data_IF_953096096303
#
_entry.id   IF_953096096303
#
_cell.length_a   1.000
_cell.length_b   1.000
_cell.length_c   1.000
_cell.angle_alpha   90.00
_cell.angle_beta   90.00
_cell.angle_gamma   90.00
#
_symmetry.space_group_name_H-M   'P 1'
#
loop_
_entity.id
_entity.type
_entity.pdbx_description
1 polymer ?
#
# COMPACT_ATOMS: atom_id res chain seq x y z
N UNK A 1 20.91 -30.84 -6.70
CA UNK A 1 19.47 -31.48 -5.80
C UNK A 1 19.46 -30.43 -5.40
N UNK A 2 17.64 -29.84 -5.30
CA UNK A 2 17.21 -29.01 -4.41
C UNK A 2 16.50 -29.86 -2.79
N UNK A 3 16.90 -29.55 -2.04
CA UNK A 3 16.96 -30.06 -0.89
C UNK A 3 15.55 -30.04 -0.74
N UNK A 4 14.53 -29.04 -1.12
CA UNK A 4 13.38 -28.95 -0.25
C UNK A 4 12.13 -29.08 -1.53
N UNK A 5 12.46 -30.22 -2.68
CA UNK A 5 11.90 -30.54 -3.88
C UNK A 5 11.03 -31.28 -3.29
N UNK A 6 10.71 -32.67 -2.15
CA UNK A 6 9.59 -32.97 -1.52
C UNK A 6 8.50 -32.41 -1.55
N UNK A 7 9.25 -31.57 -0.32
CA UNK A 7 8.05 -31.36 0.72
C UNK A 7 7.30 -29.68 -0.35
N UNK A 8 8.20 -29.52 -0.90
CA UNK A 8 7.57 -28.49 -1.76
C UNK A 8 6.65 -28.90 -3.14
N UNK A 9 6.45 -30.05 -3.33
CA UNK A 9 5.74 -31.34 -4.25
C UNK A 9 4.18 -31.67 -3.30
N UNK A 10 4.70 -31.55 -2.12
CA UNK A 10 3.63 -32.37 -1.22
C UNK A 10 2.79 -31.63 -0.50
N UNK A 11 3.39 -29.94 -0.44
CA UNK A 11 2.63 -29.01 0.17
C UNK A 11 2.95 -28.60 1.52
N UNK A 12 3.87 -29.53 1.82
CA UNK A 12 4.24 -29.63 3.71
C UNK A 12 5.57 -28.62 3.65
N UNK A 13 5.93 -27.67 2.85
CA UNK A 13 7.10 -26.46 2.59
C UNK A 13 6.14 -25.40 3.38
N UNK A 14 6.86 -24.85 4.66
CA UNK A 14 5.98 -23.87 5.23
C UNK A 14 6.48 -22.47 4.93
N UNK A 15 5.44 -21.29 3.98
CA UNK A 15 5.63 -20.24 3.67
C UNK A 15 4.71 -19.39 4.84
N UNK A 16 5.17 -18.30 4.63
CA UNK A 16 4.74 -16.81 5.79
C UNK A 16 3.14 -17.42 5.73
N UNK A 17 2.07 -17.46 4.54
CA UNK A 17 0.65 -17.22 5.42
C UNK A 17 0.18 -18.73 5.19
N UNK A 18 1.41 -19.72 5.47
CA UNK A 18 0.98 -21.28 6.10
C UNK A 18 1.10 -20.97 8.04
N UNK A 19 2.11 -19.87 8.24
CA UNK A 19 2.51 -20.00 9.86
C UNK A 19 1.02 -19.76 10.26
N UNK A 20 -0.01 -20.63 11.31
CA UNK A 20 -1.22 -20.17 12.12
C UNK A 20 -1.00 -19.11 12.40
N UNK A 21 -2.52 -18.01 12.20
CA UNK A 21 -2.57 -17.23 13.33
C UNK A 21 -2.45 -16.89 14.39
N UNK A 22 -1.87 -15.78 15.24
CA UNK A 22 -1.73 -15.67 16.41
C UNK A 22 -3.11 -15.73 17.09
N UNK A 23 -2.94 -15.36 18.54
CA UNK A 23 -4.17 -14.79 19.54
C UNK A 23 -4.27 -13.74 18.89
N UNK A 24 -5.26 -12.60 18.72
CA UNK A 24 -5.73 -11.42 18.32
C UNK A 24 -5.16 -10.95 17.16
N UNK A 25 -4.68 -11.53 16.67
CA UNK A 25 -3.87 -11.14 15.74
C UNK A 25 -4.52 -10.40 14.29
N UNK A 26 -4.19 -9.26 13.95
CA UNK A 26 -4.73 -8.01 13.05
C UNK A 26 -4.26 -8.31 12.02
N UNK A 27 -5.09 -8.20 10.45
CA UNK A 27 -5.07 -8.26 9.59
C UNK A 27 -5.18 -6.75 8.63
N UNK A 28 -3.66 -6.42 7.76
CA UNK A 28 -3.77 -5.13 7.24
C UNK A 28 -4.32 -5.19 6.01
N UNK A 29 -4.82 -4.19 4.92
CA UNK A 29 -5.05 -3.84 4.07
C UNK A 29 -5.12 -2.06 3.24
N UNK A 30 -4.09 -2.07 2.50
CA UNK A 30 -3.90 -0.54 1.98
C UNK A 30 -4.81 -0.19 1.34
N UNK A 31 -5.27 1.34 1.61
CA UNK A 31 -5.66 1.53 1.07
C UNK A 31 -4.83 2.37 -0.02
N UNK A 32 -5.36 2.96 -1.66
CA UNK A 32 -4.48 3.28 -2.82
C UNK A 32 -5.21 4.33 -3.04
N UNK A 33 -3.61 4.86 -3.69
CA UNK A 33 -3.90 5.59 -4.68
C UNK A 33 -4.54 5.70 -5.96
N UNK A 34 -5.50 6.50 -6.96
CA UNK A 34 -5.95 6.25 -8.22
C UNK A 34 -6.06 6.92 -9.04
N UNK A 35 -5.50 8.35 -8.70
CA UNK A 35 -5.49 9.26 -9.68
C UNK A 35 -3.88 9.71 -9.57
N UNK A 36 -3.17 9.02 -10.72
CA UNK A 36 -1.85 9.81 -10.81
C UNK A 36 -1.69 11.24 -11.16
N UNK A 37 -0.64 11.58 -10.75
CA UNK A 37 0.06 12.71 -10.47
C UNK A 37 -1.03 14.37 -10.38
N UNK A 38 -2.33 13.60 -8.63
CA UNK A 38 -2.48 14.60 -7.88
C UNK A 38 -1.85 14.20 -6.86
N UNK A 39 -2.49 15.39 -6.01
CA UNK A 39 -2.22 14.87 -4.66
C UNK A 39 -3.42 15.03 -3.79
N UNK A 40 -3.34 14.36 -2.63
CA UNK A 40 -4.50 13.36 -1.75
C UNK A 40 -4.60 14.84 -1.06
N UNK A 41 -5.71 15.84 -1.03
CA UNK A 41 -6.38 16.30 0.17
C UNK A 41 -6.91 16.21 1.10
N UNK A 42 -7.88 15.12 1.01
CA UNK A 42 -8.37 14.50 2.07
C UNK A 42 -8.96 12.89 1.66
N UNK A 43 -8.32 12.13 2.84
CA UNK A 43 -8.91 10.87 2.66
C UNK A 43 -9.86 10.75 4.18
N UNK A 44 -11.04 10.36 3.87
CA UNK A 44 -12.43 9.63 4.76
C UNK A 44 -12.48 8.71 5.07
N UNK A 45 -11.98 7.55 5.91
CA UNK A 45 -12.01 6.44 6.48
C UNK A 45 -13.44 6.01 7.26
N UNK A 46 -14.35 7.21 7.36
CA UNK A 46 -15.45 7.06 8.61
C UNK A 46 -16.36 6.10 8.24
N UNK A 47 -17.14 5.76 6.84
CA UNK A 47 -17.45 4.28 6.75
C UNK A 47 -17.01 3.03 6.70
N UNK A 48 -15.55 2.99 6.18
CA UNK A 48 -14.89 1.85 6.99
C UNK A 48 -14.81 1.46 8.41
N UNK A 49 -14.30 2.47 8.64
CA UNK A 49 -14.46 2.10 10.39
C UNK A 49 -15.68 2.00 11.00
N UNK A 50 -16.94 2.16 10.29
CA UNK A 50 -18.03 1.59 10.72
C UNK A 50 -17.93 0.15 10.57
N UNK A 51 -17.20 -0.24 10.10
CA UNK A 51 -17.61 -1.94 9.30
C UNK A 51 -17.41 -2.72 10.95
N UNK A 52 -17.97 -3.75 10.92
CA UNK A 52 -18.13 -4.75 12.47
C UNK A 52 -16.31 -5.15 12.25
N UNK A 53 -16.10 -5.10 13.47
CA UNK A 53 -14.22 -5.88 13.09
C UNK A 53 -13.53 -5.21 12.27
N UNK A 54 -13.35 -3.87 11.87
CA UNK A 54 -12.26 -2.94 11.44
C UNK A 54 -11.84 -2.04 12.87
N UNK A 55 -10.98 -2.71 13.03
CA UNK A 55 -10.02 -1.53 13.98
C UNK A 55 -9.48 -0.53 14.00
N UNK A 56 -8.47 0.21 12.85
CA UNK A 56 -7.90 1.53 12.74
C UNK A 56 -8.25 1.29 11.36
N UNK A 57 -7.78 3.24 10.87
CA UNK A 57 -7.12 3.32 9.80
C UNK A 57 -5.77 4.24 10.02
N UNK A 58 -4.69 4.32 9.41
CA UNK A 58 -3.74 4.95 9.42
C UNK A 58 -3.29 5.35 8.16
N UNK A 59 -2.07 6.39 8.13
CA UNK A 59 -2.37 7.30 7.17
C UNK A 59 -0.45 7.74 7.10
N UNK A 60 -0.24 8.63 6.44
CA UNK A 60 1.14 9.14 6.57
C UNK A 60 1.33 10.25 7.78
N UNK A 61 0.55 10.58 8.40
CA UNK A 61 0.42 11.24 9.80
C UNK A 61 0.41 10.47 11.22
N UNK A 62 -0.17 9.39 10.67
CA UNK A 62 0.39 8.59 12.10
C UNK A 62 1.91 7.91 11.97
N UNK A 63 2.41 8.07 11.32
CA UNK A 63 3.71 7.49 11.08
C UNK A 63 4.89 8.23 12.05
N UNK A 64 5.27 7.68 12.72
CA UNK A 64 6.04 7.86 14.47
C UNK A 64 7.47 8.81 14.12
N UNK A 65 8.11 8.35 13.05
CA UNK A 65 9.13 8.44 12.54
C UNK A 65 9.27 9.07 10.79
N UNK A 66 10.12 8.80 9.71
CA UNK A 66 10.36 9.51 8.71
C UNK A 66 9.01 8.47 7.63
N UNK A 67 8.46 8.90 7.15
CA UNK A 67 7.78 8.32 5.94
C UNK A 67 8.38 8.57 4.84
N UNK A 68 9.47 7.06 5.05
CA UNK A 68 9.82 6.65 4.07
C UNK A 68 10.55 5.53 4.76
N UNK A 69 10.73 4.32 3.47
CA UNK A 69 11.29 3.02 3.86
C UNK A 69 12.50 3.02 2.88
N UNK A 70 13.40 3.60 2.20
CA UNK A 70 14.37 3.89 1.39
C UNK A 70 15.64 3.91 3.00
N UNK A 71 16.68 2.45 2.61
CA UNK A 71 17.63 1.81 3.25
C UNK A 71 18.69 3.00 2.19
N UNK A 72 19.08 4.39 2.72
CA UNK A 72 20.10 5.43 2.56
C UNK A 72 21.35 4.68 2.29
N UNK A 73 21.94 4.03 3.02
CA UNK A 73 23.44 3.15 3.25
C UNK A 73 23.39 2.15 1.77
N UNK A 74 22.69 1.85 1.01
CA UNK A 74 22.63 0.86 -0.36
C UNK A 74 22.75 2.36 -1.78
N UNK A 75 22.75 3.38 -1.36
CA UNK A 75 23.23 4.44 -2.42
C UNK A 75 21.83 4.84 -3.12
N UNK A 76 20.50 4.26 -2.38
CA UNK A 76 19.37 5.51 -2.83
C UNK A 76 19.33 6.83 -2.48
N UNK A 77 19.25 8.05 -3.25
CA UNK A 77 19.02 9.16 -2.69
C UNK A 77 17.99 9.71 -2.79
N UNK A 78 16.59 9.51 -3.18
CA UNK A 78 15.57 9.69 -3.27
C UNK A 78 14.72 8.92 -1.93
N UNK A 79 13.78 9.46 -1.13
CA UNK A 79 12.76 9.39 -0.55
C UNK A 79 11.73 8.48 -1.09
N UNK A 80 10.94 6.97 -0.66
CA UNK A 80 10.19 6.51 -0.80
C UNK A 80 9.23 6.44 -0.44
N UNK A 81 8.01 7.34 -0.28
CA UNK A 81 7.12 6.78 1.43
C UNK A 81 6.60 5.65 1.61
N UNK A 82 5.89 5.45 2.42
CA UNK A 82 5.22 4.28 3.09
C UNK A 82 3.97 4.65 2.81
N UNK A 83 3.37 5.78 2.88
CA UNK A 83 2.04 6.23 2.26
C UNK A 83 2.39 7.62 1.56
N UNK A 84 2.08 7.73 0.75
CA UNK A 84 1.98 9.13 -0.61
C UNK A 84 1.02 9.35 -0.12
N UNK A 85 1.48 10.62 -0.17
CA UNK A 85 0.67 12.30 -0.47
C UNK A 85 0.34 12.69 -1.93
N UNK A 86 1.31 12.83 -2.48
CA UNK A 86 1.51 12.87 -4.21
C UNK A 86 1.30 11.12 -4.67
N UNK A 87 0.33 11.22 -5.58
CA UNK A 87 0.46 9.76 -6.39
C UNK A 87 1.26 9.59 -7.82
N UNK A 88 2.25 8.85 -7.65
CA UNK A 88 3.31 9.13 -8.88
C UNK A 88 2.71 7.55 -9.67
N UNK A 89 2.27 6.73 -9.09
CA UNK A 89 1.13 5.45 -9.97
C UNK A 89 0.63 5.14 -9.74
N UNK A 90 -0.48 4.11 -10.23
CA UNK A 90 -1.43 3.71 -10.15
C UNK A 90 -1.22 2.72 -8.87
N UNK A 91 -2.56 2.92 -8.01
CA UNK A 91 -2.36 1.85 -6.66
C UNK A 91 -0.94 2.11 -5.25
N UNK A 92 -0.37 3.40 -5.71
CA UNK A 92 0.42 3.70 -4.76
C UNK A 92 -0.66 4.06 -3.74
N UNK A 93 0.54 3.01 -2.05
CA UNK A 93 -0.29 3.13 -0.76
C UNK A 93 -0.78 4.26 -0.47
N UNK A 94 -1.41 5.06 0.56
CA UNK A 94 -1.88 6.19 0.87
C UNK A 94 -2.21 6.14 2.48
N UNK A 95 -2.39 4.93 2.59
CA UNK A 95 -2.55 4.93 4.41
C UNK A 95 -2.74 3.31 4.35
N UNK A 96 -3.64 2.52 4.77
CA UNK A 96 -3.55 1.26 5.72
C UNK A 96 -4.70 1.02 6.70
N UNK A 97 -5.85 0.15 6.56
CA UNK A 97 -6.74 -0.63 7.24
C UNK A 97 -6.50 -1.66 8.21
N UNK A 98 -6.66 -1.83 9.23
CA UNK A 98 -6.42 -3.11 10.38
C UNK A 98 -8.11 -3.52 10.49
N UNK A 99 -7.64 -4.65 10.66
CA UNK A 99 -9.19 -5.39 11.16
C UNK A 99 -9.01 -6.45 11.19
N UNK A 100 -10.11 -7.62 12.07
CA UNK A 100 -10.21 -8.88 12.65
C UNK A 100 -9.68 -9.79 11.30
N UNK A 101 -10.06 -9.69 10.29
CA UNK A 101 -9.70 -10.72 8.98
C UNK A 101 -9.34 -10.03 7.98
N UNK A 102 -8.39 -10.82 6.91
CA UNK A 102 -7.78 -10.29 5.88
C UNK A 102 -9.59 -9.95 5.37
N UNK A 103 -10.37 -11.01 4.64
CA UNK A 103 -11.25 -10.50 3.82
C UNK A 103 -12.28 -9.06 4.49
N UNK A 104 -11.97 -8.74 6.02
CA UNK A 104 -12.46 -7.64 6.10
C UNK A 104 -11.90 -6.54 5.92
N UNK A 105 -10.37 -6.47 6.39
CA UNK A 105 -9.75 -5.54 6.00
C UNK A 105 -9.40 -5.29 4.41
N UNK A 106 -9.78 -5.79 3.72
CA UNK A 106 -9.40 -5.60 1.82
C UNK A 106 -10.56 -5.21 1.59
N UNK A 107 -12.00 -5.24 2.04
CA UNK A 107 -13.42 -5.00 1.78
C UNK A 107 -13.79 -3.72 2.75
N UNK A 108 -13.22 -3.47 3.76
CA UNK A 108 -13.19 -1.56 4.44
C UNK A 108 -12.39 -0.77 3.79
N UNK A 109 -11.07 -1.47 2.88
CA UNK A 109 -10.08 -0.96 2.44
C UNK A 109 -10.66 0.24 0.74
N UNK A 110 -11.27 -0.49 0.38
CA UNK A 110 -12.66 -0.12 -0.66
C UNK A 110 -13.56 0.81 -0.08
N UNK A 111 -13.81 0.80 0.83
CA UNK A 111 -15.31 2.16 0.93
C UNK A 111 -14.45 2.99 2.15
N UNK A 112 -13.03 3.41 1.50
CA UNK A 112 -12.21 5.00 2.25
C UNK A 112 -11.87 5.68 0.92
N UNK A 113 -12.57 6.65 1.23
CA UNK A 113 -12.96 7.79 0.14
C UNK A 113 -11.65 9.17 0.42
N UNK A 114 -11.51 9.22 -0.90
CA UNK A 114 -10.45 9.57 -1.07
C UNK A 114 -10.45 10.81 -1.66
N UNK A 115 -10.20 11.84 -1.57
CA UNK A 115 -10.32 13.39 -2.13
C UNK A 115 -9.23 13.76 -2.63
N UNK A 116 -9.16 14.38 -4.74
CA UNK A 116 -7.65 14.57 -5.09
C UNK A 116 -7.61 15.91 -5.38
N UNK A 117 -6.58 16.23 -5.61
CA UNK A 117 -6.56 17.49 -6.67
C UNK A 117 -6.27 17.21 -7.95
N UNK A 118 -6.65 18.34 -8.48
CA UNK A 118 -6.90 18.40 -9.59
C UNK A 118 -5.32 17.59 -10.49
N UNK A 119 -5.31 16.70 -11.12
CA UNK A 119 -4.23 15.83 -11.59
C UNK A 119 -3.45 16.61 -12.18
N UNK A 120 -2.04 16.75 -12.35
CA UNK A 120 -0.84 17.01 -13.08
C UNK A 120 -1.20 16.58 -14.54
N UNK A 121 -0.40 17.02 -15.64
CA UNK A 121 -0.08 16.48 -17.13
C UNK A 121 -0.18 15.01 -17.54
N UNK A 122 -1.01 14.53 -18.47
CA UNK A 122 -0.76 13.44 -19.17
C UNK A 122 0.07 12.06 -18.34
N UNK A 123 -0.70 11.15 -17.98
CA UNK A 123 -0.14 9.91 -17.47
C UNK A 123 1.35 9.39 -18.65
N UNK A 124 2.68 8.83 -18.05
CA UNK A 124 3.62 8.62 -18.93
C UNK A 124 3.38 7.13 -18.88
N UNK A 125 2.19 6.84 -19.52
CA UNK A 125 2.61 5.11 -19.95
C UNK A 125 3.50 4.50 -20.56
N UNK A 126 4.12 5.11 -21.05
CA UNK A 126 4.88 4.25 -22.26
C UNK A 126 6.84 4.93 -22.01
N UNK A 127 7.55 4.30 -22.50
CA UNK A 127 8.66 4.61 -22.75
C UNK A 127 9.02 6.32 -23.53
N UNK A 128 7.95 6.09 -24.48
CA UNK A 128 7.83 7.23 -25.60
C UNK A 128 7.50 8.23 -25.30
N UNK A 129 6.39 8.19 -24.18
CA UNK A 129 5.85 9.36 -23.22
C UNK A 129 7.07 9.94 -21.93
N UNK A 130 7.50 9.23 -21.84
CA UNK A 130 8.90 9.25 -20.85
C UNK A 130 9.81 9.99 -21.67
N UNK A 131 10.62 9.93 -22.30
CA UNK A 131 11.79 10.61 -23.55
C UNK A 131 10.83 11.94 -23.94
N UNK A 132 9.28 11.73 -24.39
CA UNK A 132 8.73 13.05 -25.02
C UNK A 132 8.86 14.17 -24.12
N UNK A 133 9.06 13.76 -22.64
CA UNK A 133 8.63 14.96 -21.97
C UNK A 133 9.86 15.54 -20.90
N UNK A 134 10.85 15.34 -21.63
CA UNK A 134 11.97 15.87 -20.97
C UNK A 134 12.36 15.83 -19.66
N UNK A 135 11.75 14.83 -18.83
CA UNK A 135 12.31 14.51 -17.51
C UNK A 135 12.91 13.71 -17.28
N UNK A 136 14.55 14.12 -17.23
CA UNK A 136 15.71 13.58 -17.03
C UNK A 136 16.31 14.22 -15.97
#
# INVERSE_FOLDING_TARGET
MKLEALPQCSGEAIYTNDVPPLNDEVFCAFVHGTVVGAEVEQIDASEALKIPGVIAFYSAKDIPGTNSFVYKPLGFTDDEPVFAQKINHHYQPIGVIVAESNYLANKAAEKVKVMYSRAEKQVKATLKDAIESEDT
#
